data_IF_222896350477
#
_entry.id   IF_222896350477
#
_cell.length_a   1.000
_cell.length_b   1.000
_cell.length_c   1.000
_cell.angle_alpha   90.00
_cell.angle_beta   90.00
_cell.angle_gamma   90.00
#
_symmetry.space_group_name_H-M   'P 1'
#
loop_
_entity.id
_entity.type
_entity.pdbx_description
1 polymer ?
#
# COMPACT_ATOMS: atom_id res chain seq x y z
N UNK A 1 -27.06 -4.47 -16.14
CA UNK A 1 -25.35 -4.95 -16.20
C UNK A 1 -25.29 -5.96 -15.31
N UNK A 2 -25.11 -7.31 -16.36
CA UNK A 2 -24.49 -8.45 -15.44
C UNK A 2 -22.95 -8.02 -15.01
N UNK A 3 -22.54 -8.25 -13.77
CA UNK A 3 -21.43 -8.08 -13.21
C UNK A 3 -20.12 -9.14 -13.72
N UNK A 4 -19.61 -9.17 -14.30
CA UNK A 4 -18.54 -10.19 -14.33
C UNK A 4 -18.08 -10.73 -13.13
N UNK A 5 -18.13 -11.94 -13.36
CA UNK A 5 -17.22 -13.17 -11.88
C UNK A 5 -16.03 -12.36 -11.67
N UNK A 6 -15.90 -12.41 -10.27
CA UNK A 6 -14.31 -11.63 -9.75
C UNK A 6 -13.31 -12.89 -9.85
N UNK A 7 -12.97 -12.34 -10.64
CA UNK A 7 -11.19 -13.47 -10.95
C UNK A 7 -10.31 -13.17 -9.89
N UNK A 8 -9.75 -14.78 -9.32
CA UNK A 8 -8.85 -14.52 -7.97
C UNK A 8 -7.63 -13.92 -9.08
N UNK A 9 -6.70 -13.04 -8.50
CA UNK A 9 -5.32 -12.74 -9.11
C UNK A 9 -4.65 -12.16 -7.87
N UNK A 10 -3.65 -12.89 -8.03
CA UNK A 10 -2.52 -12.86 -7.58
C UNK A 10 -1.68 -11.63 -7.09
N UNK A 11 -0.94 -11.43 -5.90
CA UNK A 11 -0.37 -10.23 -6.09
C UNK A 11 1.19 -10.24 -7.16
N UNK A 12 1.36 -11.02 -7.45
CA UNK A 12 2.65 -11.18 -8.29
C UNK A 12 1.99 -11.28 -9.76
N UNK A 13 0.88 -11.88 -9.58
CA UNK A 13 0.51 -11.96 -11.46
C UNK A 13 -0.26 -10.64 -11.75
N UNK A 14 -0.57 -9.78 -10.84
CA UNK A 14 -1.24 -8.05 -10.81
C UNK A 14 0.29 -7.51 -11.16
N UNK A 15 1.56 -7.46 -10.45
CA UNK A 15 2.14 -6.85 -10.59
C UNK A 15 3.11 -6.95 -12.13
N UNK A 16 2.83 -8.57 -12.67
CA UNK A 16 3.20 -8.71 -13.97
C UNK A 16 2.73 -8.07 -14.72
N UNK A 17 1.30 -7.90 -15.00
CA UNK A 17 0.42 -7.61 -15.74
C UNK A 17 1.23 -5.55 -15.71
N UNK A 18 0.67 -5.22 -14.75
CA UNK A 18 1.56 -3.90 -14.49
C UNK A 18 2.99 -3.61 -14.87
N UNK A 19 3.89 -4.12 -15.33
CA UNK A 19 5.18 -3.94 -15.59
C UNK A 19 5.36 -4.58 -16.92
N UNK A 20 4.24 -5.61 -17.94
CA UNK A 20 3.68 -5.76 -19.38
C UNK A 20 3.26 -4.45 -19.58
N UNK A 21 2.57 -3.73 -19.25
CA UNK A 21 1.85 -2.31 -19.60
C UNK A 21 2.48 -1.37 -19.44
N UNK A 22 3.48 -1.52 -18.60
CA UNK A 22 4.44 0.30 -18.38
C UNK A 22 5.76 0.36 -19.23
N UNK A 23 6.62 -1.36 -18.89
CA UNK A 23 7.64 -1.47 -19.37
C UNK A 23 7.45 -2.08 -20.90
N UNK A 24 6.79 -3.29 -21.34
CA UNK A 24 6.54 -3.85 -22.52
C UNK A 24 6.14 -3.62 -23.46
N UNK A 25 5.09 -2.04 -22.96
CA UNK A 25 4.20 -1.46 -23.81
C UNK A 25 2.75 -2.35 -24.08
N UNK A 26 2.29 -3.38 -23.58
CA UNK A 26 0.97 -3.80 -23.57
C UNK A 26 -0.09 -2.68 -23.40
N UNK A 27 -1.04 -3.36 -24.50
CA UNK A 27 -2.51 -2.56 -23.95
C UNK A 27 -3.32 -3.12 -22.85
N UNK A 28 -4.10 -2.31 -22.45
CA UNK A 28 -4.79 -2.06 -21.25
C UNK A 28 -5.83 -3.69 -21.61
N UNK A 29 -6.03 -3.63 -22.91
CA UNK A 29 -7.35 -4.41 -23.57
C UNK A 29 -6.83 -5.98 -23.64
N UNK A 30 -5.52 -5.90 -24.10
CA UNK A 30 -4.65 -7.19 -23.76
C UNK A 30 -4.10 -7.56 -22.70
N UNK A 31 -4.25 -6.99 -21.33
CA UNK A 31 -4.10 -7.77 -20.14
C UNK A 31 -5.33 -7.59 -19.73
N UNK A 32 -6.97 -6.99 -19.89
CA UNK A 32 -8.03 -7.65 -19.67
C UNK A 32 -8.38 -8.54 -20.17
N UNK A 33 -7.94 -9.20 -21.34
CA UNK A 33 -8.43 -10.48 -21.93
C UNK A 33 -7.02 -11.75 -21.73
N UNK A 34 -6.19 -11.33 -21.03
CA UNK A 34 -5.16 -12.08 -20.48
C UNK A 34 -5.29 -12.64 -19.12
N UNK A 35 -5.86 -11.30 -18.35
CA UNK A 35 -6.07 -11.49 -16.56
C UNK A 35 -7.25 -11.79 -16.55
N UNK A 36 -8.15 -11.66 -17.51
CA UNK A 36 -10.14 -11.84 -17.39
C UNK A 36 -10.69 -10.45 -15.95
N UNK A 37 -9.20 -9.60 -15.82
CA UNK A 37 -10.32 -8.88 -14.86
C UNK A 37 -10.86 -7.33 -16.12
N UNK A 38 -11.37 -6.59 -15.22
CA UNK A 38 -12.13 -5.52 -15.87
C UNK A 38 -11.36 -4.16 -16.46
N UNK A 39 -11.68 -3.43 -17.08
CA UNK A 39 -10.69 -2.19 -17.59
C UNK A 39 -10.42 -1.13 -16.21
N UNK A 40 -11.38 -1.55 -15.26
CA UNK A 40 -10.82 -0.07 -13.97
C UNK A 40 -10.06 -0.78 -13.50
N UNK A 41 -9.99 -2.24 -13.33
CA UNK A 41 -8.77 -2.57 -12.22
C UNK A 41 -7.92 -2.93 -13.04
N UNK A 42 -7.52 -2.71 -14.37
CA UNK A 42 -6.27 -2.75 -15.44
C UNK A 42 -5.59 -1.83 -15.22
N UNK A 43 -6.42 -0.78 -15.22
CA UNK A 43 -6.25 1.02 -15.57
C UNK A 43 -5.91 1.53 -14.29
N UNK A 44 -6.18 0.81 -13.09
CA UNK A 44 -5.79 0.74 -11.80
C UNK A 44 -4.50 0.62 -11.42
N UNK A 45 -3.96 -0.98 -11.59
CA UNK A 45 -2.94 -1.25 -11.87
C UNK A 45 -1.49 -0.66 -12.15
N UNK A 46 -1.75 -0.26 -13.22
CA UNK A 46 -1.24 0.49 -14.33
C UNK A 46 -0.62 2.00 -13.84
N UNK A 47 -2.10 2.66 -12.98
CA UNK A 47 -1.63 3.99 -12.60
C UNK A 47 -1.15 3.46 -11.11
N UNK A 48 -1.14 2.49 -10.56
CA UNK A 48 -0.43 2.21 -9.17
C UNK A 48 0.79 2.30 -9.85
N UNK A 49 1.43 1.20 -10.38
CA UNK A 49 2.77 1.27 -10.34
C UNK A 49 3.69 1.99 -11.69
N UNK A 50 2.81 2.97 -12.06
CA UNK A 50 3.79 4.00 -12.13
C UNK A 50 3.79 5.03 -11.12
N UNK A 51 3.02 5.09 -10.40
CA UNK A 51 3.24 5.81 -8.84
C UNK A 51 4.47 5.87 -7.89
N UNK A 52 4.49 4.27 -7.73
CA UNK A 52 5.47 3.49 -7.04
C UNK A 52 6.74 3.83 -7.86
N UNK A 53 7.02 3.74 -9.09
CA UNK A 53 8.16 3.61 -9.70
C UNK A 53 7.95 5.72 -9.41
N UNK A 54 7.57 6.21 -9.64
CA UNK A 54 7.71 7.79 -8.97
C UNK A 54 8.20 8.15 -7.82
N UNK A 55 8.02 6.83 -6.91
CA UNK A 55 8.60 6.55 -5.15
C UNK A 55 7.34 6.91 -4.39
N UNK A 56 6.12 7.31 -5.34
CA UNK A 56 5.07 7.04 -4.25
C UNK A 56 4.44 6.03 -3.78
N UNK A 57 4.55 5.61 -2.44
CA UNK A 57 3.99 4.38 -1.03
C UNK A 57 2.44 4.53 -1.42
N UNK A 58 1.95 3.71 -1.82
CA UNK A 58 0.44 4.08 -1.33
C UNK A 58 -0.21 3.74 0.10
N UNK A 59 -0.56 4.92 0.02
CA UNK A 59 -1.20 4.41 2.26
C UNK A 59 -2.48 3.81 2.21
N UNK A 60 -3.23 3.63 1.05
CA UNK A 60 -4.59 2.82 1.53
C UNK A 60 -4.81 1.86 0.33
N UNK A 61 -3.64 1.34 0.03
CA UNK A 61 -3.55 0.21 -0.52
C UNK A 61 -2.24 -1.20 -0.61
N UNK A 62 -2.30 -2.09 -1.02
CA UNK A 62 -0.74 -2.70 -0.72
C UNK A 62 -0.24 -2.41 -1.91
N UNK A 63 1.18 -2.16 -1.73
CA UNK A 63 2.39 -1.61 -2.34
C UNK A 63 2.16 -2.77 -3.54
N UNK A 64 2.22 -2.82 -4.89
CA UNK A 64 2.84 -3.61 -6.28
C UNK A 64 4.06 -3.94 -5.98
N UNK A 65 5.21 -3.07 -5.54
CA UNK A 65 6.94 -3.17 -5.36
C UNK A 65 7.08 -4.24 -4.26
N UNK A 66 8.18 -4.37 -4.52
CA UNK A 66 8.64 -5.27 -2.83
C UNK A 66 9.84 -3.98 -2.06
N UNK A 67 10.37 -2.88 -3.33
CA UNK A 67 10.01 -1.75 -1.77
C UNK A 67 9.74 -0.73 -1.48
N UNK A 68 8.40 -0.38 -2.42
CA UNK A 68 7.21 0.37 -1.66
C UNK A 68 6.39 -0.37 -0.40
N UNK A 69 6.70 -2.10 -0.95
CA UNK A 69 5.88 -2.67 0.25
C UNK A 69 6.73 -2.66 1.28
N UNK A 70 7.81 -2.73 1.66
CA UNK A 70 8.59 -2.26 2.43
C UNK A 70 8.79 -1.23 3.05
N UNK A 71 8.53 0.01 1.98
CA UNK A 71 8.38 0.97 3.21
C UNK A 71 7.29 1.23 3.83
N UNK A 72 5.93 0.80 3.20
CA UNK A 72 4.42 0.45 4.10
C UNK A 72 4.93 0.46 5.41
N UNK A 73 5.88 -1.05 4.98
CA UNK A 73 5.94 -1.77 6.37
C UNK A 73 6.20 -0.87 7.46
N UNK A 74 7.52 -0.34 6.93
CA UNK A 74 8.55 0.73 7.75
C UNK A 74 7.60 1.89 8.15
N UNK A 75 6.93 2.62 7.56
CA UNK A 75 5.87 3.87 7.92
C UNK A 75 5.22 3.17 9.29
N UNK A 76 4.27 1.88 8.84
CA UNK A 76 3.53 1.70 9.76
C UNK A 76 4.21 1.08 11.07
N UNK A 77 5.53 1.05 10.97
CA UNK A 77 6.25 0.16 12.22
C UNK A 77 6.51 1.54 13.05
N UNK A 78 6.62 2.36 12.28
CA UNK A 78 7.39 4.10 12.83
C UNK A 78 6.01 4.30 13.60
N UNK A 79 5.19 4.76 12.61
CA UNK A 79 3.53 5.12 12.96
C UNK A 79 2.96 4.41 14.94
N UNK A 80 3.51 2.86 14.35
CA UNK A 80 3.37 2.33 16.14
C UNK A 80 4.35 3.39 17.23
N UNK A 81 5.65 2.96 16.90
CA UNK A 81 6.56 3.36 17.83
C UNK A 81 6.49 4.88 18.29
N UNK A 82 5.69 6.15 17.40
CA UNK A 82 5.33 7.09 17.73
C UNK A 82 4.40 7.24 18.42
N UNK A 83 3.04 6.28 18.40
CA UNK A 83 2.32 5.82 19.28
C UNK A 83 2.74 5.39 20.80
N UNK A 84 3.24 4.75 20.43
CA UNK A 84 3.73 4.12 22.04
C UNK A 84 4.80 5.30 22.65
N UNK A 85 5.14 6.03 21.93
CA UNK A 85 6.52 7.00 22.52
C UNK A 85 5.22 8.03 22.87
N UNK A 86 4.20 8.53 22.75
CA UNK A 86 3.44 9.65 23.14
C UNK A 86 2.50 9.47 23.93
N UNK A 87 1.96 7.51 24.36
CA UNK A 87 0.96 7.02 25.38
C UNK A 87 2.91 7.18 26.14
N UNK A 88 3.76 6.88 26.55
CA UNK A 88 4.77 6.76 27.51
C UNK A 88 4.88 8.13 28.25
N UNK A 89 5.00 9.15 27.12
CA UNK A 89 5.42 10.70 27.62
C UNK A 89 3.96 11.25 28.70
N UNK A 90 2.78 10.94 27.91
CA UNK A 90 1.41 11.17 28.29
C UNK A 90 1.19 10.71 30.27
N UNK A 91 1.64 9.14 30.70
CA UNK A 91 2.09 8.63 31.38
C UNK A 91 2.81 8.96 32.84
N UNK A 92 4.21 9.25 31.58
CA UNK A 92 4.99 9.86 32.77
C UNK A 92 4.58 11.45 33.30
N UNK A 93 3.86 11.96 32.61
CA UNK A 93 3.80 13.45 32.74
C UNK A 93 2.16 13.49 34.02
N UNK A 94 1.75 12.36 33.78
CA UNK A 94 0.75 11.68 35.15
C UNK A 94 1.42 11.58 36.33
N UNK A 95 2.26 10.49 35.94
CA UNK A 95 3.03 10.29 37.18
C UNK A 95 3.78 10.95 37.88
N UNK A 96 4.67 12.41 37.44
CA UNK A 96 5.10 13.66 37.68
C UNK A 96 4.05 13.82 38.54
N UNK A 97 2.83 14.51 37.90
CA UNK A 97 2.23 15.34 38.42
C UNK A 97 1.17 15.04 39.86
N UNK A 98 1.39 13.41 39.76
CA UNK A 98 0.42 12.44 40.90
C UNK A 98 1.67 12.52 41.90
N UNK A 99 2.65 12.13 41.94
CA UNK A 99 3.70 12.15 42.73
C UNK A 99 4.32 13.78 43.22
N UNK A 100 3.35 14.08 43.71
CA UNK A 100 4.19 15.71 44.41
C UNK A 100 5.25 15.72 45.37
N UNK A 101 5.65 14.39 45.91
CA UNK A 101 6.62 14.18 46.77
C UNK A 101 7.95 13.60 45.87
N UNK A 102 8.26 14.21 44.38
CA UNK A 102 9.76 14.00 43.41
C UNK A 102 10.11 15.19 43.67
N UNK A 103 9.46 15.97 43.97
CA UNK A 103 10.24 17.72 43.75
C UNK A 103 11.37 17.90 44.78
#
# INVERSE_FOLDING_TARGET
MTRKSAVHISPLQKLEYAKLMVEQGYTNKQIEDMSGAGKSAVSRWKVQYQAELAGETPENAKALTEDQRRIQLLEAQLKQAMRDNDILKKAAAFFIRDNQNLK
#
